data_IF_708225173565
#
_entry.id   IF_708225173565
#
_cell.length_a   1.000
_cell.length_b   1.000
_cell.length_c   1.000
_cell.angle_alpha   90.00
_cell.angle_beta   90.00
_cell.angle_gamma   90.00
#
_symmetry.space_group_name_H-M   'P 1'
#
loop_
_entity.id
_entity.type
_entity.pdbx_description
1 polymer ?
#
# COMPACT_ATOMS: atom_id res chain seq x y z
N UNK A 1 9.93 11.96 5.40
CA UNK A 1 9.86 11.34 6.88
C UNK A 1 9.00 11.35 7.90
N UNK A 2 8.64 12.87 8.19
CA UNK A 2 7.86 12.79 9.12
C UNK A 2 6.04 12.14 9.31
N UNK A 3 5.40 12.00 8.03
CA UNK A 3 4.47 11.98 7.89
C UNK A 3 4.19 9.98 7.57
N UNK A 4 5.59 9.54 7.14
CA UNK A 4 5.41 8.19 7.18
C UNK A 4 5.92 7.59 8.71
N UNK A 5 6.25 7.86 9.85
CA UNK A 5 6.63 7.61 10.88
C UNK A 5 5.48 7.74 11.58
N UNK A 6 4.64 8.91 11.42
CA UNK A 6 3.52 9.17 12.24
C UNK A 6 2.16 8.52 12.24
N UNK A 7 2.33 8.14 10.67
CA UNK A 7 1.29 7.36 10.15
C UNK A 7 1.78 5.61 10.81
N UNK A 8 2.96 5.00 10.18
CA UNK A 8 2.92 3.52 10.70
C UNK A 8 4.23 3.43 11.60
N UNK A 9 4.56 3.73 12.48
CA UNK A 9 5.07 4.20 13.76
C UNK A 9 6.18 2.90 14.05
N UNK A 10 5.15 1.87 13.75
CA UNK A 10 5.70 0.48 14.18
C UNK A 10 6.28 -0.51 12.70
N UNK A 11 5.91 -0.18 11.55
CA UNK A 11 5.98 -1.26 10.40
C UNK A 11 7.16 -1.58 10.70
N UNK A 12 7.57 -2.91 10.05
CA UNK A 12 9.23 -3.18 9.55
C UNK A 12 9.78 -2.18 8.56
N UNK A 13 11.25 -1.71 9.19
CA UNK A 13 12.35 -0.72 8.15
C UNK A 13 11.87 -1.43 6.91
N UNK A 14 11.81 -2.57 6.67
CA UNK A 14 11.47 -2.77 4.98
C UNK A 14 10.90 -2.43 4.41
N UNK A 15 9.46 -2.39 5.09
CA UNK A 15 8.21 -2.32 4.30
C UNK A 15 8.23 -0.73 4.56
N UNK A 16 8.79 -0.32 6.11
CA UNK A 16 8.62 1.64 5.45
C UNK A 16 9.73 2.11 4.15
N UNK A 17 11.00 1.59 3.59
CA UNK A 17 11.83 1.64 2.66
C UNK A 17 10.80 1.67 1.59
N UNK A 18 10.45 0.61 1.04
CA UNK A 18 9.25 0.44 -0.25
C UNK A 18 8.18 1.74 -0.13
N UNK A 19 7.25 1.94 1.17
CA UNK A 19 6.59 2.89 1.19
C UNK A 19 7.02 4.16 0.87
N UNK A 20 8.31 4.72 1.53
CA UNK A 20 8.90 5.83 0.89
C UNK A 20 9.25 5.41 0.19
N UNK A 21 9.62 5.24 -0.75
CA UNK A 21 10.29 5.38 -2.11
C UNK A 21 9.33 5.27 -2.92
N UNK A 22 7.61 4.12 -2.86
CA UNK A 22 6.66 4.34 -3.50
C UNK A 22 5.84 5.83 -3.60
N UNK A 23 5.80 6.23 -2.11
CA UNK A 23 5.34 8.01 -2.24
C UNK A 23 6.24 8.70 -2.53
N UNK A 24 7.43 8.82 -2.90
CA UNK A 24 8.00 9.51 -3.22
C UNK A 24 8.17 9.67 -5.15
N UNK A 25 7.58 8.50 -5.65
CA UNK A 25 7.39 8.49 -6.82
C UNK A 25 7.44 9.96 -7.77
N UNK A 26 7.04 9.95 -9.23
CA UNK A 26 7.14 11.35 -9.59
C UNK A 26 5.51 11.72 -10.13
N UNK A 27 4.44 10.57 -9.74
CA UNK A 27 3.12 10.91 -10.09
C UNK A 27 2.53 11.16 -8.55
N UNK A 28 3.24 10.57 -7.77
CA UNK A 28 3.07 11.00 -6.12
C UNK A 28 3.49 12.62 -5.69
N UNK A 29 4.17 13.32 -6.48
CA UNK A 29 4.78 14.47 -5.95
C UNK A 29 4.08 15.73 -6.07
N UNK A 30 2.99 15.63 -6.81
CA UNK A 30 1.37 16.74 -6.41
C UNK A 30 0.31 16.83 -5.49
N UNK A 31 0.62 15.21 -4.55
CA UNK A 31 -0.36 15.02 -3.59
C UNK A 31 0.03 15.53 -2.39
N UNK A 32 -0.66 15.58 -1.40
CA UNK A 32 0.00 15.88 -0.02
C UNK A 32 0.55 14.85 0.40
N UNK A 33 1.87 15.41 1.66
CA UNK A 33 2.62 13.92 2.10
C UNK A 33 1.74 12.83 2.60
N UNK A 34 0.94 12.74 3.37
CA UNK A 34 -0.04 12.38 4.20
C UNK A 34 -0.99 11.74 2.99
N UNK A 35 -1.12 12.13 2.04
CA UNK A 35 -2.20 11.48 1.15
C UNK A 35 -0.99 10.22 0.48
N UNK A 36 -0.01 10.56 -0.46
CA UNK A 36 0.91 10.12 -0.98
C UNK A 36 1.57 8.58 -0.03
N UNK A 37 2.15 8.63 1.21
CA UNK A 37 2.18 7.81 1.99
C UNK A 37 0.79 6.35 2.32
N UNK A 38 -0.52 7.50 2.36
CA UNK A 38 -1.56 6.38 2.99
C UNK A 38 -1.76 5.51 1.43
N UNK A 39 -1.30 6.06 0.37
CA UNK A 39 -1.67 5.16 -1.09
C UNK A 39 -0.93 4.45 -1.44
N UNK A 40 0.70 4.75 -1.25
CA UNK A 40 1.76 3.56 -0.91
C UNK A 40 1.73 2.94 0.00
N UNK A 41 1.22 2.98 1.33
CA UNK A 41 1.03 1.93 2.23
C UNK A 41 -0.63 1.00 1.99
N UNK A 42 -1.54 1.11 1.23
CA UNK A 42 -2.39 0.28 1.35
C UNK A 42 -1.83 -0.71 -0.16
N UNK A 43 -1.24 0.02 -1.08
CA UNK A 43 -0.81 -0.47 -2.16
C UNK A 43 0.29 -1.19 -1.79
N UNK A 44 1.18 -1.55 -1.29
CA UNK A 44 2.26 -2.36 -0.69
C UNK A 44 1.55 -3.22 0.21
N UNK A 45 0.71 -2.98 1.09
CA UNK A 45 -0.44 -3.95 2.25
C UNK A 45 -1.04 -5.08 0.95
N UNK A 46 -1.93 -4.10 0.22
CA UNK A 46 -2.18 -4.63 -1.00
C UNK A 46 -1.81 -6.27 -2.34
N UNK A 47 -0.81 -5.49 -2.33
CA UNK A 47 0.39 -6.51 -3.44
C UNK A 47 1.76 -7.79 -2.68
N UNK A 48 1.87 -7.17 -1.33
CA UNK A 48 2.22 -8.27 -0.25
C UNK A 48 2.45 -8.74 0.51
N UNK A 49 0.69 -8.49 1.34
CA UNK A 49 0.07 -9.06 2.41
C UNK A 49 -1.65 -9.81 2.22
N UNK A 50 -1.73 -9.94 0.63
CA UNK A 50 -3.19 -10.37 0.50
C UNK A 50 -2.78 -11.16 -1.17
N UNK A 51 -4.22 -11.87 -1.22
CA UNK A 51 -3.83 -12.68 -2.44
C UNK A 51 -4.06 -11.75 -4.08
N UNK A 52 -4.22 -10.84 -3.77
CA UNK A 52 -4.15 -9.75 -5.30
C UNK A 52 -3.12 -10.02 -6.24
N UNK A 53 -2.05 -9.93 -5.86
CA UNK A 53 -1.48 -10.96 -6.79
C UNK A 53 -1.86 -11.96 -7.82
N UNK A 54 -1.91 -12.64 -6.50
CA UNK A 54 -2.58 -14.42 -7.23
C UNK A 54 -4.25 -14.13 -8.15
N UNK A 55 -5.02 -13.36 -8.00
CA UNK A 55 -6.07 -13.25 -8.10
C UNK A 55 -5.96 -12.28 -9.71
N UNK A 56 -5.20 -11.61 -9.98
CA UNK A 56 -4.30 -10.91 -10.88
C UNK A 56 -3.94 -12.28 -12.08
N UNK A 57 -2.96 -12.94 -11.41
CA UNK A 57 -2.63 -14.26 -12.49
C UNK A 57 -3.06 -15.33 -12.87
N UNK A 58 -4.50 -14.73 -11.97
CA UNK A 58 -5.83 -15.89 -12.29
C UNK A 58 -6.96 -15.46 -13.23
N UNK A 59 -6.37 -13.70 -14.06
CA UNK A 59 -7.00 -12.77 -14.82
C UNK A 59 -8.36 -12.64 -14.05
N UNK A 60 -8.16 -12.32 -13.00
CA UNK A 60 -9.30 -11.53 -12.70
C UNK A 60 -8.53 -10.06 -13.16
N UNK A 61 -10.27 -9.06 -13.09
CA UNK A 61 -9.63 -7.17 -13.55
C UNK A 61 -9.00 -6.48 -12.12
N UNK A 62 -8.40 -5.79 -12.09
CA UNK A 62 -7.99 -4.96 -10.83
C UNK A 62 -9.00 -4.69 -10.08
N UNK A 63 -10.20 -4.16 -10.01
CA UNK A 63 -11.53 -3.84 -9.35
C UNK A 63 -11.81 -4.54 -9.14
N UNK A 64 -12.40 -5.99 -9.50
CA UNK A 64 -12.32 -7.40 -8.77
C UNK A 64 -11.25 -7.58 -7.80
N UNK A 65 -10.21 -7.81 -8.22
CA UNK A 65 -9.01 -8.30 -7.46
C UNK A 65 -8.89 -7.44 -6.26
N UNK A 66 -9.63 -5.90 -6.67
CA UNK A 66 -9.51 -4.88 -5.57
C UNK A 66 -10.27 -4.94 -3.82
N UNK A 67 -11.24 -5.93 -4.92
CA UNK A 67 -12.87 -5.91 -3.58
C UNK A 67 -12.57 -6.97 -3.08
N UNK A 68 -12.06 -8.58 -3.79
CA UNK A 68 -11.97 -9.44 -3.13
C UNK A 68 -10.54 -9.22 -1.56
N UNK A 69 -9.93 -8.43 -1.51
CA UNK A 69 -8.74 -8.49 -0.93
C UNK A 69 -8.89 -7.30 -0.04
N UNK A 70 -10.26 -6.32 -0.21
CA UNK A 70 -10.26 -5.60 0.96
C UNK A 70 -10.32 -5.84 2.67
N UNK A 71 -10.82 -7.03 2.78
CA UNK A 71 -11.08 -7.48 4.05
C UNK A 71 -9.56 -7.96 4.62
N UNK A 72 -8.66 -9.01 3.59
CA UNK A 72 -7.36 -9.28 4.14
C UNK A 72 -6.57 -7.74 4.29
N UNK A 73 -6.36 -6.94 3.31
CA UNK A 73 -6.01 -5.43 3.47
C UNK A 73 -6.05 -4.84 4.26
N UNK A 74 -7.45 -4.78 5.50
CA UNK A 74 -8.21 -4.27 6.76
C UNK A 74 -7.50 -5.06 7.57
N UNK A 75 -7.63 -6.03 7.68
CA UNK A 75 -6.74 -6.84 8.63
C UNK A 75 -5.22 -6.84 9.17
N UNK A 76 -4.53 -6.14 7.86
CA UNK A 76 -2.72 -6.01 8.21
C UNK A 76 -3.02 -4.60 8.66
N UNK A 77 -4.27 -3.55 8.52
CA UNK A 77 -3.78 -1.98 9.08
C UNK A 77 -4.62 -1.61 10.12
N UNK A 78 -5.69 -2.84 10.66
CA UNK A 78 -6.28 -2.86 11.78
C UNK A 78 -5.91 -3.28 12.83
#
# INVERSE_FOLDING_TARGET
AKALTALLPLAPYADMERIRADAGAAHMKTLPPTIAVWLATIAHVRHSHTDYEKLLAEGYDRDSARFFVIEQTNGVLT
#
